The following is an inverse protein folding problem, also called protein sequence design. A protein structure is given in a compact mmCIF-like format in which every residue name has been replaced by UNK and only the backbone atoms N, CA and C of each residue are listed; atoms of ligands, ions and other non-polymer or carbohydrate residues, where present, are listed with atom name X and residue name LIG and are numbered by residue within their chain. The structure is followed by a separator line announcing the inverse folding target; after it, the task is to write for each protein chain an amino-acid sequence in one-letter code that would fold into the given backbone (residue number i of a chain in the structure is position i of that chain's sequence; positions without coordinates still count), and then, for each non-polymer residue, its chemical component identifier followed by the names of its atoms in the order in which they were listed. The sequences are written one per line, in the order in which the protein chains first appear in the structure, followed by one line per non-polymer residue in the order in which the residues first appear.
data_IF_165012513734
#
_entry.id   IF_165012513734
#
_cell.length_a   1.000
_cell.length_b   1.000
_cell.length_c   1.000
_cell.angle_alpha   90.00
_cell.angle_beta   90.00
_cell.angle_gamma   90.00
#
_symmetry.space_group_name_H-M   'P 1'
#
loop_
_entity.id
_entity.type
_entity.pdbx_description
1 polymer ?
#
# COMPACT_ATOMS: atom_id res chain seq x y z
N UNK A 1 -22.47 34.03 3.18
CA UNK A 1 -22.91 33.45 3.75
C UNK A 1 -22.99 31.83 3.94
N UNK A 2 -22.75 31.46 5.70
CA UNK A 2 -22.50 30.96 5.73
C UNK A 2 -23.63 29.54 6.29
N UNK A 3 -23.78 28.51 5.26
CA UNK A 3 -24.54 27.75 6.13
C UNK A 3 -24.77 26.72 7.30
N UNK A 4 -24.85 26.89 8.13
CA UNK A 4 -25.11 26.04 9.67
C UNK A 4 -25.13 24.35 9.71
N UNK A 5 -25.00 23.73 8.74
CA UNK A 5 -25.51 22.35 9.32
C UNK A 5 -25.53 21.99 10.98
N UNK A 6 -27.01 21.77 11.31
CA UNK A 6 -27.14 21.23 12.53
C UNK A 6 -27.15 19.85 12.39
N UNK A 7 -26.11 19.25 13.08
CA UNK A 7 -26.25 17.63 12.89
C UNK A 7 -27.12 17.14 13.92
N UNK A 8 -28.17 16.94 13.64
CA UNK A 8 -28.97 15.77 14.46
C UNK A 8 -28.43 14.49 15.24
N UNK A 9 -28.67 14.45 16.46
CA UNK A 9 -28.06 13.34 17.70
C UNK A 9 -28.92 12.38 17.27
N UNK A 10 -28.10 11.28 17.26
CA UNK A 10 -29.28 10.04 16.91
C UNK A 10 -30.28 9.53 18.43
N UNK A 11 -29.98 10.33 19.21
CA UNK A 11 -31.04 9.84 20.59
C UNK A 11 -32.06 11.12 20.57
N UNK A 12 -32.25 12.09 19.35
CA UNK A 12 -33.54 12.46 19.53
C UNK A 12 -34.03 12.38 18.44
N UNK A 13 -33.92 11.11 17.60
CA UNK A 13 -34.72 11.07 16.73
C UNK A 13 -36.07 10.24 16.67
N UNK A 14 -35.92 9.30 18.41
CA UNK A 14 -36.73 8.73 18.82
C UNK A 14 -38.35 9.72 19.42
N UNK A 15 -38.05 10.60 19.42
CA UNK A 15 -38.75 11.98 19.88
C UNK A 15 -40.11 12.39 19.07
N UNK A 16 -39.23 12.38 17.68
CA UNK A 16 -40.15 12.68 16.20
C UNK A 16 -41.09 11.91 16.02
N UNK A 17 -41.19 10.28 16.81
CA UNK A 17 -41.73 9.26 16.24
C UNK A 17 -43.21 9.12 16.74
N UNK A 18 -43.37 10.48 17.60
CA UNK A 18 -44.71 10.25 18.85
C UNK A 18 -45.71 11.62 17.96
N UNK A 19 -45.16 12.42 17.23
CA UNK A 19 -45.97 13.36 16.70
C UNK A 19 -46.92 13.75 15.16
N UNK A 20 -46.66 12.80 14.35
CA UNK A 20 -46.73 12.00 13.22
C UNK A 20 -47.94 11.23 13.07
N UNK A 21 -48.90 10.84 13.56
CA UNK A 21 -50.02 10.17 13.62
C UNK A 21 -51.34 10.84 13.91
N UNK A 22 -52.10 10.76 12.73
CA UNK A 22 -53.00 10.88 12.34
C UNK A 22 -53.76 12.44 12.52
N UNK A 23 -53.58 13.04 11.31
CA UNK A 23 -54.69 14.03 10.77
C UNK A 23 -54.90 13.79 9.74
N UNK A 24 -55.32 12.33 9.28
CA UNK A 24 -56.38 11.82 8.36
C UNK A 24 -57.24 13.16 8.45
N UNK A 25 -58.03 14.15 7.09
CA UNK A 25 -59.43 14.25 7.43
C UNK A 25 -60.24 13.50 7.57
N UNK A 26 -61.43 13.60 8.68
CA UNK A 26 -62.46 12.23 9.02
C UNK A 26 -63.31 12.49 7.26
N UNK A 27 -63.45 11.66 6.51
CA UNK A 27 -64.45 12.10 4.96
C UNK A 27 -65.72 11.49 6.32
N UNK A 28 -66.13 12.13 6.87
CA UNK A 28 -67.44 12.26 7.08
C UNK A 28 -68.24 11.72 5.88
N UNK A 29 -68.50 10.62 6.22
CA UNK A 29 -70.02 9.84 5.20
C UNK A 29 -71.18 10.90 5.70
N UNK A 30 -71.22 11.82 4.63
CA UNK A 30 -72.66 12.90 4.77
C UNK A 30 -73.56 12.00 5.01
N UNK A 31 -73.99 11.64 5.91
CA UNK A 31 -75.81 11.42 6.52
C UNK A 31 -76.49 12.05 5.53
N UNK A 32 -76.64 12.18 4.11
CA UNK A 32 -77.99 12.62 3.63
C UNK A 32 -79.11 11.41 4.59
N UNK A 33 -79.59 12.28 5.41
CA UNK A 33 -80.54 11.91 5.80
C UNK A 33 -81.76 12.69 4.56
N UNK A 34 -81.92 11.70 3.80
CA UNK A 34 -83.14 12.41 3.15
C UNK A 34 -84.57 11.88 3.77
N UNK A 35 -84.69 12.71 4.38
CA UNK A 35 -85.92 13.37 5.01
C UNK A 35 -86.84 12.97 3.66
N UNK A 36 -87.41 11.73 3.90
CA UNK A 36 -88.60 11.44 3.06
C UNK A 36 -89.62 12.20 3.71
N UNK A 37 -90.31 13.20 3.25
CA UNK A 37 -91.25 13.80 3.30
C UNK A 37 -92.23 12.87 2.60
N UNK A 38 -93.13 12.28 3.51
CA UNK A 38 -94.00 11.21 3.47
C UNK A 38 -95.20 12.84 3.01
N UNK A 39 -95.31 13.11 1.82
CA UNK A 39 -96.78 13.59 1.38
C UNK A 39 -97.74 12.58 1.93
N UNK A 40 -98.54 12.23 2.66
CA UNK A 40 -99.90 12.40 3.08
C UNK A 40 -100.25 12.56 2.15
N UNK A 41 -100.95 11.46 1.08
CA UNK A 41 -102.17 12.30 0.28
C UNK A 41 -102.81 12.35 1.16
N UNK A 42 -104.32 13.36 1.58
CA UNK A 42 -105.14 13.47 2.54
C UNK A 42 -106.18 12.54 1.39
N UNK A 43 -106.68 11.49 2.02
CA UNK A 43 -107.86 10.46 1.90
C UNK A 43 -108.87 11.79 1.76
N UNK A 44 -109.19 12.32 0.23
CA UNK A 44 -110.54 12.81 0.01
C UNK A 44 -111.57 11.94 -0.04
N UNK A 45 -112.67 11.63 1.20
CA UNK A 45 -113.24 11.20 1.19
C UNK A 45 -114.48 11.46 0.40
N UNK A 46 -114.12 10.56 -0.81
CA UNK A 46 -115.24 10.80 -1.77
C UNK A 46 -116.84 9.89 -1.51
N UNK A 47 -117.50 10.38 -1.33
CA UNK A 47 -119.01 10.06 -0.67
C UNK A 47 -119.60 8.99 -1.50
N UNK A 48 -119.61 7.90 -1.35
CA UNK A 48 -120.05 7.09 -2.72
C UNK A 48 -121.81 7.86 -2.80
N UNK A 49 -121.70 8.62 -3.91
CA UNK A 49 -122.65 9.03 -4.70
C UNK A 49 -122.95 7.75 -5.57
N UNK A 50 -123.74 6.64 -5.59
CA UNK A 50 -124.44 6.08 -6.50
C UNK A 50 -124.40 6.93 -7.86
N UNK A 51 -124.32 6.07 -8.87
CA UNK A 51 -124.34 6.75 -10.30
C UNK A 51 -126.16 6.12 -10.33
N UNK A 52 -126.95 7.38 -10.49
CA UNK A 52 -127.99 7.38 -11.28
C UNK A 52 -127.96 6.21 -12.59
N UNK A 53 -128.45 4.88 -12.82
CA UNK A 53 -128.21 4.42 -13.98
C UNK A 53 -129.33 4.71 -15.09
N UNK A 54 -128.95 5.56 -15.66
CA UNK A 54 -128.71 6.08 -16.67
C UNK A 54 -128.74 4.86 -17.63
N UNK A 55 -129.82 4.62 -18.54
CA UNK A 55 -130.09 3.40 -18.74
C UNK A 55 -129.39 3.72 -20.76
N UNK A 56 -128.27 3.00 -20.81
CA UNK A 56 -127.07 3.50 -22.06
C UNK A 56 -127.57 2.83 -22.51
N UNK A 57 -127.99 3.15 -23.57
CA UNK A 57 -128.48 2.32 -25.37
C UNK A 57 -127.29 1.49 -25.71
N UNK A 58 -127.46 0.52 -26.24
CA UNK A 58 -126.33 -0.45 -26.68
C UNK A 58 -125.38 -0.17 -27.38
N UNK A 59 -125.42 1.10 -27.91
CA UNK A 59 -124.61 2.14 -29.14
C UNK A 59 -123.76 2.90 -28.12
N UNK A 60 -123.94 2.84 -26.68
CA UNK A 60 -123.40 3.78 -26.37
C UNK A 60 -122.04 3.13 -25.28
N UNK A 61 -122.52 1.79 -25.06
CA UNK A 61 -121.85 0.95 -24.48
C UNK A 61 -120.80 0.35 -25.64
N UNK A 62 -120.76 -0.06 -26.61
CA UNK A 62 -120.37 -0.26 -27.58
C UNK A 62 -118.95 1.05 -27.92
N UNK A 63 -119.24 2.11 -27.97
CA UNK A 63 -118.47 3.30 -27.88
C UNK A 63 -117.63 3.39 -27.40
N UNK A 64 -117.88 3.18 -26.27
CA UNK A 64 -117.01 3.39 -24.92
C UNK A 64 -116.40 2.21 -24.51
N UNK A 65 -116.57 0.82 -25.03
CA UNK A 65 -115.49 -0.14 -25.31
C UNK A 65 -114.77 -0.33 -26.38
N UNK A 66 -114.79 0.40 -27.14
CA UNK A 66 -114.19 0.98 -28.70
C UNK A 66 -113.32 1.52 -28.36
N UNK A 67 -113.60 2.89 -27.25
CA UNK A 67 -112.85 4.34 -26.86
C UNK A 67 -111.69 3.53 -25.66
N UNK A 68 -112.17 2.73 -24.49
CA UNK A 68 -111.22 1.60 -23.75
C UNK A 68 -110.39 0.86 -24.44
N UNK A 69 -110.78 -0.01 -25.64
CA UNK A 69 -109.84 -0.82 -25.94
C UNK A 69 -108.50 -0.04 -26.70
N UNK A 70 -109.07 0.89 -27.42
CA UNK A 70 -108.35 2.42 -28.20
C UNK A 70 -107.19 2.67 -27.29
N UNK A 71 -107.69 3.34 -25.48
CA UNK A 71 -107.15 3.80 -24.87
C UNK A 71 -106.11 2.88 -23.96
N UNK A 72 -106.69 1.59 -24.22
CA UNK A 72 -105.38 0.50 -23.43
C UNK A 72 -104.61 0.34 -24.63
N UNK A 73 -105.02 -0.34 -25.62
CA UNK A 73 -103.62 0.39 -26.73
C UNK A 73 -103.06 1.02 -26.79
N UNK A 74 -103.14 2.36 -27.02
CA UNK A 74 -102.27 3.37 -26.36
C UNK A 74 -101.62 3.24 -24.70
N UNK A 75 -102.73 2.66 -23.89
CA UNK A 75 -101.42 2.48 -22.86
C UNK A 75 -99.86 1.55 -22.76
N UNK A 76 -100.40 0.44 -23.22
CA UNK A 76 -99.81 -0.70 -23.90
C UNK A 76 -98.57 -0.56 -24.84
N UNK A 77 -98.48 0.41 -25.81
CA UNK A 77 -97.66 1.34 -26.58
C UNK A 77 -97.13 2.10 -25.75
N UNK A 78 -97.36 2.92 -24.92
CA UNK A 78 -96.60 3.88 -24.09
C UNK A 78 -95.72 2.87 -22.94
N UNK A 79 -96.34 1.91 -22.36
CA UNK A 79 -95.66 0.91 -21.64
C UNK A 79 -94.43 0.39 -22.36
N UNK A 80 -94.78 -0.21 -23.62
CA UNK A 80 -93.66 -1.02 -23.76
C UNK A 80 -92.08 0.05 -24.96
N UNK A 81 -92.69 1.35 -25.07
CA UNK A 81 -91.79 2.56 -25.11
C UNK A 81 -90.82 2.74 -24.00
N UNK A 82 -91.80 2.85 -22.93
CA UNK A 82 -91.10 3.24 -21.39
C UNK A 82 -89.91 1.90 -21.35
N UNK A 83 -90.07 0.77 -22.07
CA UNK A 83 -89.38 -0.08 -21.26
C UNK A 83 -88.17 -0.48 -22.33
N UNK A 84 -88.43 -0.02 -23.61
CA UNK A 84 -87.21 0.21 -24.59
C UNK A 84 -86.05 0.85 -23.99
N UNK A 85 -87.04 2.49 -23.62
CA UNK A 85 -86.36 3.25 -23.46
C UNK A 85 -85.36 3.09 -22.18
N UNK A 86 -85.60 1.78 -21.08
CA UNK A 86 -85.27 1.51 -19.94
C UNK A 86 -83.96 0.54 -20.27
N UNK A 87 -84.43 -0.22 -21.22
CA UNK A 87 -83.72 -1.28 -21.57
C UNK A 87 -81.89 -0.66 -21.83
N UNK A 88 -82.40 0.42 -23.11
CA UNK A 88 -80.96 1.32 -23.59
C UNK A 88 -80.30 2.00 -22.26
N UNK A 89 -81.12 2.45 -21.52
CA UNK A 89 -80.03 3.16 -20.20
C UNK A 89 -79.70 2.13 -19.50
N UNK A 90 -80.17 1.19 -19.50
CA UNK A 90 -79.24 -0.35 -18.20
C UNK A 90 -77.97 -0.37 -19.30
N UNK A 91 -77.85 -0.46 -20.88
CA UNK A 91 -76.80 -0.64 -22.04
C UNK A 91 -76.17 0.60 -21.68
N UNK A 92 -76.27 1.86 -21.83
CA UNK A 92 -75.70 3.04 -21.51
C UNK A 92 -75.08 2.77 -20.15
N UNK A 93 -75.84 2.68 -18.65
CA UNK A 93 -75.07 2.25 -17.65
C UNK A 93 -74.13 1.54 -17.91
N UNK A 94 -73.89 0.39 -18.13
CA UNK A 94 -73.64 -0.53 -18.90
C UNK A 94 -71.92 -0.20 -19.39
N UNK A 95 -72.25 0.44 -20.43
CA UNK A 95 -70.97 1.22 -20.95
C UNK A 95 -70.34 1.75 -20.15
N UNK A 96 -70.98 2.91 -19.40
CA UNK A 96 -70.39 3.87 -18.53
C UNK A 96 -69.52 2.99 -17.42
N UNK A 97 -69.88 2.41 -16.83
CA UNK A 97 -69.73 1.53 -16.07
C UNK A 97 -68.15 0.62 -16.43
N UNK A 98 -68.10 -0.22 -17.97
CA UNK A 98 -67.03 -0.58 -18.23
C UNK A 98 -66.05 0.29 -18.22
N UNK A 99 -66.57 1.60 -19.09
CA UNK A 99 -65.22 2.67 -19.16
C UNK A 99 -64.49 3.50 -18.11
N UNK A 100 -65.45 3.07 -17.31
CA UNK A 100 -64.65 3.55 -15.86
C UNK A 100 -63.83 2.39 -15.14
N UNK A 101 -64.30 1.48 -15.33
CA UNK A 101 -63.36 0.24 -14.72
C UNK A 101 -61.96 0.19 -15.52
N UNK A 102 -62.22 0.18 -16.82
CA UNK A 102 -61.44 0.33 -17.55
C UNK A 102 -60.16 1.71 -17.65
N UNK A 103 -60.74 2.57 -17.15
CA UNK A 103 -59.60 3.73 -16.57
C UNK A 103 -59.00 3.66 -15.28
N UNK A 104 -59.97 3.01 -14.17
CA UNK A 104 -59.62 2.42 -12.94
C UNK A 104 -58.05 1.72 -13.29
N UNK A 105 -58.36 0.50 -14.03
CA UNK A 105 -57.13 -0.48 -14.44
C UNK A 105 -55.68 0.40 -15.35
N UNK A 106 -55.88 1.39 -16.07
CA UNK A 106 -55.03 1.84 -16.60
C UNK A 106 -54.23 2.78 -15.53
N UNK A 107 -55.54 3.60 -14.88
CA UNK A 107 -54.36 4.17 -13.35
C UNK A 107 -53.83 3.74 -12.82
N UNK A 108 -54.19 2.37 -12.52
CA UNK A 108 -53.36 1.29 -11.41
C UNK A 108 -52.08 0.98 -12.50
N UNK A 109 -52.28 0.97 -13.31
CA UNK A 109 -51.10 0.27 -14.69
C UNK A 109 -50.27 0.99 -14.50
N UNK A 110 -50.78 2.57 -14.85
CA UNK A 110 -49.67 4.03 -14.58
C UNK A 110 -49.21 3.52 -13.32
N UNK A 111 -49.60 3.94 -12.00
CA UNK A 111 -48.79 4.01 -10.71
C UNK A 111 -47.71 2.66 -11.06
N UNK A 112 -48.58 1.33 -11.08
CA UNK A 112 -47.53 0.67 -10.48
C UNK A 112 -46.35 0.60 -11.69
N UNK A 113 -46.41 0.58 -12.95
CA UNK A 113 -45.38 1.23 -13.65
C UNK A 113 -44.47 2.19 -12.66
N UNK A 114 -45.33 3.13 -12.56
CA UNK A 114 -44.42 4.53 -11.96
C UNK A 114 -43.84 3.75 -10.72
N UNK A 115 -44.25 3.06 -10.10
CA UNK A 115 -43.33 2.26 -8.60
C UNK A 115 -41.81 2.07 -9.30
N UNK A 116 -42.27 0.76 -9.67
CA UNK A 116 -41.55 0.28 -10.84
C UNK A 116 -39.78 1.10 -11.18
N UNK A 117 -40.34 2.36 -12.00
CA UNK A 117 -39.46 3.08 -12.58
C UNK A 117 -38.71 3.54 -11.38
N UNK A 118 -39.34 3.99 -10.28
CA UNK A 118 -38.81 4.76 -8.86
C UNK A 118 -38.07 3.53 -8.61
N UNK A 119 -38.50 1.94 -8.22
CA UNK A 119 -37.23 1.17 -7.57
C UNK A 119 -36.24 0.73 -8.19
N UNK A 120 -36.40 0.29 -9.67
CA UNK A 120 -35.23 0.63 -10.87
C UNK A 120 -34.23 1.47 -10.52
N UNK A 121 -34.59 2.95 -10.57
CA UNK A 121 -33.93 4.29 -10.17
C UNK A 121 -32.78 4.10 -9.08
N UNK A 122 -34.07 3.44 -7.90
CA UNK A 122 -32.96 3.40 -6.29
C UNK A 122 -32.12 2.29 -6.64
N UNK A 123 -32.71 1.37 -7.16
CA UNK A 123 -31.50 -0.04 -7.82
C UNK A 123 -30.07 0.59 -8.31
N UNK A 124 -30.30 1.13 -9.43
CA UNK A 124 -29.19 1.74 -9.99
C UNK A 124 -28.45 2.55 -9.52
N UNK A 125 -28.98 3.88 -8.32
CA UNK A 125 -28.12 4.42 -7.44
C UNK A 125 -27.48 4.14 -6.41
N UNK A 126 -27.79 2.79 -5.37
CA UNK A 126 -27.28 1.41 -5.26
C UNK A 126 -26.28 1.40 -5.50
N UNK A 127 -26.18 0.17 -6.99
CA UNK A 127 -24.86 0.21 -8.12
C UNK A 127 -23.54 0.94 -8.26
N UNK A 128 -24.82 2.28 -8.42
CA UNK A 128 -23.26 3.20 -8.81
C UNK A 128 -22.92 3.58 -7.57
N UNK A 129 -22.86 3.51 -6.33
CA UNK A 129 -22.76 3.55 -5.42
C UNK A 129 -21.34 2.61 -4.76
N UNK A 130 -22.42 1.42 -4.81
CA UNK A 130 -21.16 -0.01 -4.89
C UNK A 130 -19.87 0.25 -5.71
N UNK A 131 -20.94 0.41 -7.52
CA UNK A 131 -19.19 0.17 -7.84
C UNK A 131 -18.47 1.48 -7.29
N UNK A 132 -18.85 2.40 -7.20
CA UNK A 132 -17.85 3.54 -6.88
C UNK A 132 -17.03 3.46 -5.58
N UNK A 133 -17.34 3.10 -4.68
CA UNK A 133 -16.85 2.29 -3.71
C UNK A 133 -16.11 1.21 -3.93
N UNK A 134 -16.45 0.21 -4.60
CA UNK A 134 -15.39 -1.22 -5.38
C UNK A 134 -13.87 -0.06 -5.66
N UNK A 135 -14.21 0.59 -6.55
CA UNK A 135 -12.94 1.60 -7.84
C UNK A 135 -12.28 2.02 -6.47
N UNK A 136 -12.89 2.79 -5.57
CA UNK A 136 -12.46 3.46 -4.80
C UNK A 136 -11.45 2.68 -3.69
N UNK A 137 -11.70 1.40 -2.94
CA UNK A 137 -10.98 0.15 -2.42
C UNK A 137 -9.79 0.06 -3.05
N UNK A 138 -10.37 -0.69 -4.52
CA UNK A 138 -8.99 -0.91 -5.85
C UNK A 138 -7.90 -0.25 -5.41
N UNK A 139 -7.92 1.36 -5.75
CA UNK A 139 -7.18 2.15 -5.61
C UNK A 139 -6.64 2.60 -4.35
N UNK A 140 -7.01 2.51 -3.01
CA UNK A 140 -6.33 2.51 -1.77
C UNK A 140 -5.58 1.52 -1.88
N UNK A 141 -5.86 0.13 -2.42
CA UNK A 141 -5.16 -0.91 -1.98
C UNK A 141 -3.68 -0.69 -3.60
N UNK A 142 -3.96 -0.55 -4.56
CA UNK A 142 -3.39 -0.48 -5.18
C UNK A 142 -2.15 0.69 -5.11
N UNK A 143 -2.27 2.23 -3.97
CA UNK A 143 -1.31 2.75 -3.88
C UNK A 143 -0.79 2.21 -2.46
N UNK A 144 -1.20 1.26 -1.49
CA UNK A 144 -0.61 0.46 -0.46
C UNK A 144 0.15 -0.17 -1.15
N UNK A 145 0.14 -1.10 -2.25
CA UNK A 145 0.85 -1.89 -2.83
C UNK A 145 2.34 -1.17 -3.33
N UNK A 146 2.42 0.31 -4.29
CA UNK A 146 3.29 1.31 -4.55
C UNK A 146 3.87 1.79 -3.16
N UNK A 147 3.24 2.33 -1.94
CA UNK A 147 3.88 2.50 -1.09
C UNK A 147 4.65 1.28 -0.42
N UNK A 148 4.55 0.40 -0.54
CA UNK A 148 5.31 -0.73 0.05
C UNK A 148 6.20 -1.12 -0.42
N UNK A 149 6.19 -1.18 -1.89
CA UNK A 149 7.35 -1.71 -3.51
C UNK A 149 8.57 -0.36 -2.99
N UNK A 150 7.95 1.07 -2.87
CA UNK A 150 9.11 2.26 -2.57
C UNK A 150 9.81 2.00 -1.11
N UNK A 151 9.24 1.27 0.01
CA UNK A 151 9.98 1.16 1.19
C UNK A 151 10.71 -0.10 0.87
N UNK A 152 10.05 -0.99 -0.18
CA UNK A 152 11.27 -2.89 -0.31
C UNK A 152 12.86 -2.03 -1.04
N UNK A 153 12.10 -1.39 -1.99
CA UNK A 153 13.25 -0.46 -2.75
C UNK A 153 14.24 0.26 -2.40
N UNK A 154 14.00 0.92 -1.15
CA UNK A 154 14.67 1.84 0.12
C UNK A 154 15.78 0.89 1.22
N UNK A 155 14.78 -0.33 1.10
CA UNK A 155 15.44 -0.81 2.37
C UNK A 155 16.49 -2.13 1.30
N UNK A 156 16.03 -2.70 0.06
CA UNK A 156 17.28 -2.91 -0.50
C UNK A 156 18.31 -2.24 -1.21
N UNK A 157 18.45 -0.67 -1.30
CA UNK A 157 19.54 0.32 -1.66
C UNK A 157 20.14 0.16 -0.07
N UNK A 158 19.55 0.62 0.84
CA UNK A 158 20.29 0.31 2.40
C UNK A 158 20.87 -0.43 2.49
N UNK A 159 20.59 -1.65 1.84
CA UNK A 159 21.75 -3.08 2.56
C UNK A 159 22.60 -3.21 1.33
N UNK A 160 22.14 -3.14 0.51
CA UNK A 160 23.18 -2.94 -0.97
C UNK A 160 24.59 -1.66 -0.62
N UNK A 161 23.99 -0.70 -0.06
CA UNK A 161 25.21 0.07 0.38
C UNK A 161 26.07 -0.10 1.45
N UNK A 162 25.52 -1.12 2.61
CA UNK A 162 25.93 -1.87 3.71
C UNK A 162 27.34 -2.76 3.53
N UNK A 163 26.32 -3.53 2.75
CA UNK A 163 27.32 -4.54 1.41
C UNK A 163 28.72 -4.42 1.32
N UNK A 164 28.64 -3.34 0.50
CA UNK A 164 29.89 -2.80 -0.30
C UNK A 164 30.70 -1.96 0.76
N UNK A 165 29.93 -1.14 1.86
CA UNK A 165 31.14 -0.31 2.78
C UNK A 165 31.43 -1.60 3.63
N UNK A 166 31.27 -2.75 3.94
CA UNK A 166 31.34 -3.90 4.29
C UNK A 166 32.39 -4.17 3.74
N UNK A 167 32.66 -4.72 1.90
CA UNK A 167 33.66 -5.08 1.67
C UNK A 167 34.56 -3.87 1.33
N UNK A 168 34.74 -3.07 1.28
CA UNK A 168 35.65 -1.54 1.08
C UNK A 168 36.18 -1.69 2.97
N UNK A 169 35.77 -2.12 4.21
CA UNK A 169 36.39 -2.35 5.61
C UNK A 169 37.87 -3.26 4.92
N UNK A 170 36.73 -4.66 4.53
CA UNK A 170 37.39 -5.63 4.86
C UNK A 170 38.55 -5.65 3.65
N UNK A 171 39.07 -5.28 2.33
CA UNK A 171 39.78 -4.66 1.80
C UNK A 171 40.93 -3.76 2.30
N UNK A 172 40.01 -2.77 3.33
CA UNK A 172 41.16 -2.04 3.77
C UNK A 172 42.09 -2.62 4.98
N UNK A 173 41.38 -3.33 5.23
CA UNK A 173 41.84 -4.55 6.82
C UNK A 173 42.72 -5.45 5.94
N UNK A 174 42.74 -6.65 4.85
CA UNK A 174 43.20 -7.32 4.45
C UNK A 174 44.60 -6.47 3.72
N UNK A 175 44.26 -5.31 3.00
CA UNK A 175 45.53 -3.78 2.51
C UNK A 175 46.65 -3.66 3.64
N UNK A 176 45.65 -3.38 4.58
CA UNK A 176 46.90 -2.71 5.76
C UNK A 176 47.38 -4.14 6.96
N UNK A 177 46.97 -5.42 6.91
CA UNK A 177 47.52 -6.26 6.79
C UNK A 177 48.56 -7.34 5.76
N UNK A 178 48.49 -7.02 4.42
CA UNK A 178 49.30 -7.45 3.49
C UNK A 178 50.89 -6.01 3.75
N UNK A 179 50.60 -4.75 4.03
CA UNK A 179 51.35 -3.78 4.29
C UNK A 179 52.32 -4.28 5.47
N UNK A 180 51.93 -4.55 6.61
CA UNK A 180 52.75 -5.50 7.88
C UNK A 180 53.91 -6.47 7.86
N UNK A 181 52.84 -7.08 6.85
CA UNK A 181 53.40 -8.35 6.26
C UNK A 181 54.78 -7.69 5.73
N UNK A 182 54.80 -7.38 5.01
CA UNK A 182 55.70 -6.96 3.95
C UNK A 182 56.57 -6.24 4.73
N UNK A 183 56.48 -5.13 5.54
CA UNK A 183 57.22 -4.08 6.28
C UNK A 183 58.07 -5.39 7.33
N UNK A 184 57.52 -6.53 7.91
CA UNK A 184 57.84 -7.39 8.40
C UNK A 184 59.11 -8.29 8.17
N UNK A 185 58.66 -8.61 6.89
CA UNK A 185 59.75 -9.42 5.76
C UNK A 185 60.66 -8.37 5.59
N UNK A 186 61.01 -7.47 5.19
CA UNK A 186 61.77 -6.27 4.98
C UNK A 186 62.51 -6.11 5.90
N UNK A 187 61.78 -6.09 7.56
CA UNK A 187 62.68 -5.89 8.76
C UNK A 187 63.56 -7.24 8.69
N UNK A 188 63.19 -8.40 8.63
CA UNK A 188 63.89 -9.73 8.59
C UNK A 188 64.87 -10.02 7.88
N UNK A 189 64.18 -9.30 6.31
CA UNK A 189 65.38 -9.33 5.38
C UNK A 189 66.63 -8.55 5.66
N UNK A 190 66.59 -7.64 6.56
CA UNK A 190 67.72 -6.52 6.88
C UNK A 190 68.50 -7.24 8.45
N UNK A 191 67.75 -7.94 9.00
CA UNK A 191 68.18 -8.54 10.03
C UNK A 191 69.23 -9.57 9.66
N UNK A 192 68.65 -10.37 8.73
CA UNK A 192 69.58 -11.35 8.18
C UNK A 192 70.74 -11.10 7.63
N UNK A 193 70.97 -10.23 6.57
CA UNK A 193 71.81 -8.96 5.76
C UNK A 193 72.59 -8.89 6.73
N UNK A 194 72.03 -7.82 7.95
CA UNK A 194 73.47 -7.59 8.94
C UNK A 194 73.62 -8.58 10.18
N UNK A 195 73.04 -9.58 9.88
CA UNK A 195 73.77 -11.01 10.79
C UNK A 195 74.87 -11.36 9.89
N UNK A 196 74.40 -11.67 8.62
CA UNK A 196 75.45 -12.19 7.50
C UNK A 196 76.94 -11.17 7.49
N UNK A 197 76.86 -9.60 7.22
CA UNK A 197 77.70 -8.71 7.12
C UNK A 197 78.77 -9.01 8.83
N UNK A 198 77.88 -9.31 9.42
CA UNK A 198 78.70 -9.21 10.52
C UNK A 198 79.69 -10.42 10.86
N UNK A 199 78.97 -11.68 10.12
CA UNK A 199 79.55 -13.15 10.73
C UNK A 199 80.88 -12.56 9.39
N UNK A 200 80.61 -12.49 8.35
CA UNK A 200 81.74 -12.17 7.66
C UNK A 200 82.97 -10.85 7.58
N UNK A 201 82.76 -10.12 8.44
CA UNK A 201 83.52 -9.29 9.63
C UNK A 201 84.23 -9.91 9.82
N UNK A 202 83.44 -10.68 11.12
CA UNK A 202 84.31 -11.59 12.22
C UNK A 202 85.30 -12.88 11.48
N UNK A 203 84.82 -13.70 10.38
CA UNK A 203 85.78 -14.27 9.92
C UNK A 203 86.86 -13.32 8.77
N UNK A 204 86.61 -12.20 8.46
CA UNK A 204 88.09 -11.50 8.02
C UNK A 204 88.84 -11.19 9.44
N UNK A 205 88.36 -10.30 10.10
CA UNK A 205 89.18 -10.56 11.51
C UNK A 205 89.21 -11.74 12.13
N UNK A 206 89.13 -12.65 12.16
CA UNK A 206 89.79 -13.71 12.70
C UNK A 206 91.00 -14.30 11.35
N UNK A 207 90.65 -14.31 10.33
CA UNK A 207 91.49 -14.58 9.05
C UNK A 207 93.17 -13.74 9.51
N UNK A 208 92.81 -12.40 9.97
CA UNK A 208 93.71 -11.63 9.58
C UNK A 208 94.69 -11.36 11.56
N UNK A 209 93.94 -12.37 12.33
CA UNK A 209 94.74 -12.70 13.52
C UNK A 209 95.93 -13.62 13.48
N UNK A 210 97.19 -13.10 13.93
CA UNK A 210 98.16 -13.66 14.27
C UNK A 210 98.90 -13.65 15.51
N UNK A 211 98.96 -14.75 15.69
CA UNK A 211 99.93 -14.69 17.67
C UNK A 211 101.09 -14.28 17.27
N UNK A 212 101.49 -13.19 18.23
CA UNK A 212 102.74 -12.84 18.40
C UNK A 212 103.66 -13.92 18.93
N UNK A 213 104.88 -14.46 18.06
CA UNK A 213 105.89 -15.25 18.24
C UNK A 213 106.95 -15.34 19.79
N UNK A 214 105.84 -14.61 20.78
CA UNK A 214 106.91 -14.20 21.59
C UNK A 214 105.67 -14.38 23.03
N UNK A 215 104.81 -12.79 23.14
CA UNK A 215 103.76 -12.79 23.92
C UNK A 215 102.44 -14.39 23.90
N UNK A 216 102.80 -14.59 21.94
CA UNK A 216 101.67 -15.41 22.12
C UNK A 216 100.24 -14.99 22.28
N UNK A 217 99.99 -13.70 22.48
CA UNK A 217 99.15 -12.56 22.10
C UNK A 217 98.46 -12.47 20.60
N UNK A 218 96.60 -12.83 20.70
CA UNK A 218 96.51 -12.58 19.09
C UNK A 218 96.33 -10.93 18.64
N UNK A 219 96.87 -10.61 18.25
CA UNK A 219 96.38 -9.22 17.28
C UNK A 219 96.51 -9.25 15.91
N UNK A 220 95.59 -8.16 15.71
CA UNK A 220 95.69 -7.73 13.37
C UNK A 220 97.13 -7.83 13.24
N UNK A 221 96.95 -8.15 11.93
CA UNK A 221 98.23 -8.01 10.80
C UNK A 221 98.24 -6.74 10.70
N UNK A 222 97.49 -5.96 11.04
CA UNK A 222 98.17 -4.82 10.78
C UNK A 222 98.46 -3.36 12.07
N UNK A 223 98.67 -4.16 12.82
CA UNK A 223 99.53 -3.82 14.12
C UNK A 223 100.49 -4.68 14.71
N UNK A 224 100.82 -5.67 13.92
CA UNK A 224 101.51 -6.58 13.88
C UNK A 224 102.76 -6.13 12.69
N UNK A 225 104.15 -6.72 12.84
CA UNK A 225 105.06 -6.41 12.07
C UNK A 225 105.75 -8.04 11.64
N UNK A 226 105.48 -8.60 10.46
CA UNK A 226 106.29 -9.65 9.53
C UNK A 226 107.50 -9.82 9.73
N UNK A 227 108.26 -10.55 10.38
CA UNK A 227 109.65 -10.86 9.61
C UNK A 227 110.31 -11.64 8.29
N UNK A 228 111.27 -11.21 7.76
CA UNK A 228 111.05 -11.90 6.80
C UNK A 228 111.36 -13.71 7.14
N UNK A 229 111.47 -13.90 7.75
CA UNK A 229 111.33 -15.71 8.40
C UNK A 229 110.19 -16.14 8.67
N UNK A 230 108.74 -15.34 8.58
CA UNK A 230 107.66 -14.99 8.12
C UNK A 230 106.63 -15.45 9.79
N UNK A 231 107.70 -15.15 10.33
CA UNK A 231 107.20 -14.69 12.18
C UNK A 231 106.25 -13.71 12.34
N UNK A 232 105.26 -13.61 12.71
CA UNK A 232 104.41 -12.29 13.65
C UNK A 232 105.05 -11.64 14.95
N UNK A 233 105.51 -10.59 14.56
CA UNK A 233 105.31 -9.85 16.26
C UNK A 233 104.94 -8.33 16.93
N UNK A 234 104.52 -8.67 18.00
CA UNK A 234 103.72 -7.13 18.27
C UNK A 234 104.31 -6.08 18.57
N UNK A 235 103.69 -4.75 18.07
CA UNK A 235 105.43 -3.73 17.84
C UNK A 235 105.70 -4.03 19.32
N UNK A 236 104.79 -4.09 20.80
CA UNK A 236 105.61 -3.84 22.12
C UNK A 236 106.91 -4.50 22.33
N UNK A 237 106.51 -5.65 21.76
CA UNK A 237 107.77 -7.16 21.88
C UNK A 237 108.54 -6.92 20.76
N UNK A 238 108.92 -6.06 19.66
CA UNK A 238 109.58 -5.79 18.78
C UNK A 238 110.47 -4.62 18.87
N UNK A 239 110.01 -3.82 19.64
CA UNK A 239 110.34 -2.63 20.51
C UNK A 239 111.02 -3.03 21.86
N UNK A 240 111.09 -3.81 22.84
CA UNK A 240 111.27 -3.82 23.70
C UNK A 240 112.84 -5.23 23.84
N UNK A 241 112.92 -5.49 22.57
CA UNK A 241 113.71 -6.79 22.32
C UNK A 241 114.91 -5.21 21.35
N UNK A 242 114.62 -4.54 20.32
CA UNK A 242 114.98 -3.85 19.70
C UNK A 242 116.09 -2.71 20.86
N UNK A 243 115.64 -2.30 21.83
CA UNK A 243 116.04 -1.64 22.94
C UNK A 243 117.00 -2.23 23.52
N UNK A 244 116.83 -3.93 24.03
CA UNK A 244 117.62 -4.50 24.49
C UNK A 244 118.78 -4.78 24.02
N UNK A 245 119.01 -4.39 22.32
CA UNK A 245 120.46 -5.09 21.65
C UNK A 245 121.70 -3.50 21.69
N UNK A 246 121.70 -2.46 22.08
CA UNK A 246 122.68 -1.78 21.71
C UNK A 246 123.24 -1.91 22.85
N UNK A 247 123.98 -3.31 23.00
CA UNK A 247 124.94 -3.97 23.45
C UNK A 247 125.26 -4.68 22.39
N UNK A 248 127.14 -3.79 21.98
CA UNK A 248 127.09 -4.81 20.69
C UNK A 248 127.69 -6.54 20.63
N UNK A 249 126.86 -7.21 20.32
CA UNK A 249 127.48 -8.64 19.92
C UNK A 249 125.91 -9.36 19.21
N UNK A 250 126.58 -9.50 17.93
CA UNK A 250 126.55 -10.22 16.67
C UNK A 250 125.14 -11.24 16.58
N UNK A 251 124.61 -10.87 15.85
CA UNK A 251 123.35 -11.90 14.98
C UNK A 251 121.89 -11.50 16.08
N UNK A 252 120.70 -10.99 15.91
CA UNK A 252 119.27 -11.49 16.17
C UNK A 252 119.15 -11.94 14.52
N UNK A 253 119.42 -13.67 14.34
CA UNK A 253 118.41 -14.72 13.88
C UNK A 253 117.46 -14.52 14.18
N UNK A 254 116.04 -14.38 13.47
CA UNK A 254 114.99 -15.21 13.69
C UNK A 254 115.75 -16.60 13.52
N UNK A 255 114.55 -17.81 13.63
CA UNK A 255 115.51 -19.07 13.71
C UNK A 255 116.07 -19.82 12.49
N UNK A 256 115.69 -19.05 11.60
CA UNK A 256 116.19 -19.53 10.13
C UNK A 256 116.99 -18.13 9.58
N UNK A 257 118.47 -17.81 9.68
CA UNK A 257 119.05 -16.95 8.74
C UNK A 257 119.19 -15.29 8.61
N UNK A 258 120.27 -14.96 8.31
CA UNK A 258 120.60 -13.34 8.70
C UNK A 258 119.79 -12.57 7.63
N UNK A 259 119.80 -11.59 8.04
CA UNK A 259 118.59 -10.25 7.29
C UNK A 259 119.50 -9.58 6.33
N UNK A 260 119.11 -9.67 4.98
CA UNK A 260 119.61 -8.98 4.06
C UNK A 260 118.55 -7.85 3.38
N UNK A 261 118.69 -6.70 3.94
CA UNK A 261 118.38 -5.21 4.08
C UNK A 261 118.78 -5.17 2.48
N UNK A 262 118.46 -5.43 1.38
CA UNK A 262 117.79 -4.22 0.07
C UNK A 262 117.39 -2.70 0.08
N UNK A 263 118.21 -2.24 -0.06
CA UNK A 263 117.93 -0.46 -0.07
C UNK A 263 116.80 -0.33 -1.25
N UNK A 264 115.82 0.07 -0.79
CA UNK A 264 114.52 0.18 -1.66
C UNK A 264 114.98 1.61 -2.02
N UNK A 265 115.31 1.07 -3.72
CA UNK A 265 115.56 2.86 -4.48
C UNK A 265 113.95 3.57 -4.74
N UNK A 266 114.24 4.40 -4.23
CA UNK A 266 113.49 5.84 -4.75
C UNK A 266 113.19 5.76 -6.61
N UNK A 267 112.29 6.01 -6.44
CA UNK A 267 111.69 6.39 -8.02
C UNK A 267 110.57 7.21 -7.60
N UNK A 268 110.04 8.06 -8.55
CA UNK A 268 109.14 9.14 -8.08
C UNK A 268 107.63 8.56 -8.00
#
# INVERSE_FOLDING_TARGET
MEVRFHVIRPKDARQYRKRSVSVLPSSDPTQCSVASRYVEYSKASTASRSPAVLESSSKTHELVAAAKRAQDGLRDYLIAEALVIRERQYEELGRIRQLRDAVARETRAREEASRRQQTEKFEQIILEFETRRAIEQEERFAEDVRREAIRESIRESIARVRDEAARQRQLEQDRILAEHIEEAARIEEAQIRAQEEAEERERIRQERLRECAVCMEGDDMSSMIQTPCTHWYCHEDLRSKSICTLVPRRITACANGPLKIKPLSRTP
#
